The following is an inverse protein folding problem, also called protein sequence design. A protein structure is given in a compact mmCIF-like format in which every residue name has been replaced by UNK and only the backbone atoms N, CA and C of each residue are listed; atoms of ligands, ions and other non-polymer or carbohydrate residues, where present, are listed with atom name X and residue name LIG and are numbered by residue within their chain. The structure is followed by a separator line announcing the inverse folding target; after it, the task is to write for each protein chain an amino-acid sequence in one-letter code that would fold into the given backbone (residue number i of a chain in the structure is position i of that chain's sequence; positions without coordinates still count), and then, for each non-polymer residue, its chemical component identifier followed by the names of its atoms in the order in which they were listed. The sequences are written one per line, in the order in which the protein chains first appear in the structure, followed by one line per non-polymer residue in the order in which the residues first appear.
data_IF_034109357334
#
_entry.id   IF_034109357334
#
_cell.length_a   1.000
_cell.length_b   1.000
_cell.length_c   1.000
_cell.angle_alpha   90.00
_cell.angle_beta   90.00
_cell.angle_gamma   90.00
#
_symmetry.space_group_name_H-M   'P 1'
#
loop_
_entity.id
_entity.type
_entity.pdbx_description
1 polymer ?
#
# COMPACT_ATOMS: atom_id res chain seq x y z
N UNK A 1 20.30 22.06 25.44
CA UNK A 1 19.24 22.01 24.68
C UNK A 1 19.25 22.09 23.48
N UNK A 2 18.81 21.55 22.49
CA UNK A 2 19.10 21.66 21.12
C UNK A 2 19.05 23.19 20.60
N UNK A 3 19.88 23.09 19.86
CA UNK A 3 20.44 24.67 19.02
C UNK A 3 19.13 24.79 17.95
N UNK A 4 18.78 24.22 17.42
CA UNK A 4 17.43 24.53 16.78
C UNK A 4 16.22 24.82 17.59
N UNK A 5 15.65 24.31 19.10
CA UNK A 5 15.11 24.76 19.81
C UNK A 5 15.23 26.50 20.55
N UNK A 6 16.36 26.46 20.37
CA UNK A 6 17.01 27.54 21.50
C UNK A 6 16.65 28.88 20.18
N UNK A 7 17.23 28.87 18.91
CA UNK A 7 17.11 29.59 18.20
C UNK A 7 15.26 29.98 17.75
N UNK A 8 14.23 28.97 17.97
CA UNK A 8 13.24 29.57 17.92
C UNK A 8 12.57 29.96 19.23
N UNK A 9 12.94 29.63 20.22
CA UNK A 9 12.36 29.83 21.37
C UNK A 9 12.94 31.57 21.28
N UNK A 10 13.98 31.81 21.02
CA UNK A 10 14.39 33.55 21.15
C UNK A 10 13.36 34.05 19.92
N UNK A 11 12.95 33.44 18.69
CA UNK A 11 12.06 33.95 17.72
C UNK A 11 10.69 34.46 18.21
N UNK A 12 10.21 33.27 18.96
CA UNK A 12 8.70 33.57 19.89
C UNK A 12 8.93 34.53 20.88
N UNK A 13 10.28 34.57 21.30
CA UNK A 13 10.49 35.48 22.38
C UNK A 13 10.56 37.42 22.47
N UNK A 14 11.14 37.03 20.44
CA UNK A 14 10.98 38.13 20.04
C UNK A 14 9.59 38.95 19.46
N UNK A 15 8.87 37.93 19.11
CA UNK A 15 7.22 38.33 19.07
C UNK A 15 6.63 38.15 20.13
N UNK A 16 6.59 37.98 20.89
CA UNK A 16 6.03 38.12 22.07
C UNK A 16 6.26 39.60 23.05
N UNK A 17 7.74 39.72 22.56
CA UNK A 17 7.75 41.47 23.00
C UNK A 17 7.19 42.73 21.81
N UNK A 18 7.15 41.94 20.84
CA UNK A 18 6.62 43.10 19.89
C UNK A 18 4.85 43.09 20.10
N UNK A 19 4.39 42.10 20.41
CA UNK A 19 3.05 42.07 20.58
C UNK A 19 2.56 42.15 22.14
N UNK A 20 3.35 42.99 22.76
CA UNK A 20 3.43 43.69 24.00
C UNK A 20 2.86 42.64 25.31
N UNK A 21 3.14 41.42 24.99
CA UNK A 21 2.83 40.40 26.15
C UNK A 21 3.69 40.55 27.30
N UNK A 22 2.81 40.76 28.36
CA UNK A 22 3.96 40.69 29.79
C UNK A 22 4.94 39.85 29.99
N UNK A 23 5.97 40.02 30.71
CA UNK A 23 6.71 39.14 30.71
C UNK A 23 6.97 37.71 31.70
N UNK A 24 6.12 38.07 32.38
CA UNK A 24 5.88 36.72 33.29
C UNK A 24 4.83 35.81 32.54
N UNK A 25 3.61 36.02 31.71
CA UNK A 25 2.85 35.30 30.66
C UNK A 25 3.88 34.93 29.64
N UNK A 26 4.69 36.01 28.92
CA UNK A 26 5.48 35.37 28.21
C UNK A 26 6.61 34.18 28.28
N UNK A 27 6.98 34.32 29.80
CA UNK A 27 7.79 33.07 30.28
C UNK A 27 7.12 31.60 30.30
N UNK A 28 5.39 32.02 30.93
CA UNK A 28 4.67 30.49 30.50
C UNK A 28 4.48 30.18 29.54
N UNK A 29 4.50 31.16 28.40
CA UNK A 29 3.88 30.24 27.25
C UNK A 29 5.31 29.54 26.47
N UNK A 30 6.84 30.33 26.82
CA UNK A 30 7.85 29.68 26.13
C UNK A 30 7.93 28.48 26.87
N UNK A 31 7.47 28.66 28.14
CA UNK A 31 7.84 26.83 28.96
C UNK A 31 6.92 25.74 28.52
N UNK A 32 5.88 26.65 27.62
CA UNK A 32 4.78 25.15 27.51
C UNK A 32 5.43 25.00 25.81
N UNK A 33 5.50 25.89 24.66
CA UNK A 33 6.14 26.04 23.58
C UNK A 33 7.41 24.95 24.16
N UNK A 34 8.50 25.56 24.95
CA UNK A 34 9.67 24.40 24.42
C UNK A 34 9.30 22.84 25.28
N UNK A 35 7.83 22.65 26.10
CA UNK A 35 7.48 21.34 26.71
C UNK A 35 7.37 20.65 25.36
N UNK A 36 6.25 21.37 24.50
CA UNK A 36 5.59 20.60 23.31
C UNK A 36 6.54 20.01 22.26
N UNK A 37 7.58 21.18 22.13
CA UNK A 37 8.84 20.81 20.73
C UNK A 37 10.05 19.89 20.74
N UNK A 38 10.26 20.02 22.41
CA UNK A 38 11.86 19.17 22.99
C UNK A 38 11.39 17.91 22.44
N UNK A 39 10.53 17.05 22.53
CA UNK A 39 10.47 15.22 21.91
C UNK A 39 11.16 15.53 20.30
N UNK A 40 10.07 16.44 19.88
CA UNK A 40 10.39 16.40 18.37
C UNK A 40 11.85 17.18 17.44
N UNK A 41 12.79 17.73 18.94
CA UNK A 41 13.94 18.35 18.69
C UNK A 41 14.61 17.71 18.95
N UNK A 42 14.94 16.66 19.56
CA UNK A 42 15.55 15.85 20.35
C UNK A 42 16.54 15.05 19.24
N UNK A 43 17.89 14.85 19.21
CA UNK A 43 19.04 14.31 18.13
C UNK A 43 18.22 12.95 17.62
N UNK A 44 18.17 11.94 18.55
CA UNK A 44 17.55 10.37 19.14
C UNK A 44 16.05 10.73 18.05
N UNK A 45 15.36 11.51 18.12
CA UNK A 45 13.95 11.40 16.99
C UNK A 45 14.07 11.36 15.41
N UNK A 46 14.55 9.98 14.87
CA UNK A 46 14.77 9.42 13.52
C UNK A 46 13.56 8.74 12.72
N UNK A 47 13.45 8.66 12.35
CA UNK A 47 12.89 7.46 11.31
C UNK A 47 12.26 6.38 12.29
N UNK A 48 12.68 6.11 12.81
CA UNK A 48 11.97 5.05 13.39
C UNK A 48 11.28 5.24 14.89
N UNK A 49 11.30 6.26 15.31
CA UNK A 49 10.27 7.01 16.24
C UNK A 49 9.25 7.35 15.83
N UNK A 50 9.42 8.39 14.06
CA UNK A 50 8.38 8.72 13.74
C UNK A 50 7.33 7.36 12.96
N UNK A 51 8.36 6.64 12.42
CA UNK A 51 7.43 4.66 12.05
C UNK A 51 6.35 4.62 13.21
N UNK A 52 7.29 4.20 14.62
CA UNK A 52 6.14 3.90 15.80
C UNK A 52 5.52 4.73 15.86
N UNK A 53 5.28 5.99 15.89
CA UNK A 53 4.19 7.20 15.99
C UNK A 53 3.41 6.59 15.28
N UNK A 54 3.52 6.83 13.71
CA UNK A 54 2.44 6.13 12.71
C UNK A 54 2.06 4.78 12.85
N UNK A 55 2.72 3.69 13.26
CA UNK A 55 2.28 2.48 13.13
C UNK A 55 1.30 2.44 14.45
N UNK A 56 1.49 2.89 15.49
CA UNK A 56 0.89 2.54 16.79
C UNK A 56 -0.67 3.40 16.72
N UNK A 57 -0.63 4.63 15.63
CA UNK A 57 -1.85 5.10 15.33
C UNK A 57 -2.73 3.82 14.43
N UNK A 58 -1.79 3.42 13.37
CA UNK A 58 -2.56 2.59 12.26
C UNK A 58 -3.11 1.38 13.26
N UNK A 59 -2.00 0.95 13.84
CA UNK A 59 -2.43 0.00 14.61
C UNK A 59 -3.50 -0.33 15.71
N UNK A 60 -4.07 0.86 16.82
CA UNK A 60 -4.92 1.05 17.23
C UNK A 60 -6.21 1.03 16.65
N UNK A 61 -6.20 1.99 14.77
CA UNK A 61 -7.24 2.01 14.66
C UNK A 61 -7.73 0.65 13.67
N UNK A 62 -6.89 -0.16 13.45
CA UNK A 62 -6.82 -1.16 13.04
C UNK A 62 -7.80 -2.28 14.12
N UNK A 63 -7.42 -2.13 15.28
CA UNK A 63 -7.91 -3.17 16.29
C UNK A 63 -9.61 -2.30 16.83
N UNK A 64 -9.51 -0.91 16.75
CA UNK A 64 -11.36 -0.38 16.62
C UNK A 64 -11.86 -0.84 15.97
N UNK A 65 -11.30 -1.00 14.46
CA UNK A 65 -12.39 -1.52 13.50
C UNK A 65 -12.72 -3.08 13.50
N UNK A 66 -12.30 -3.92 14.32
CA UNK A 66 -12.33 -4.94 14.69
C UNK A 66 -13.62 -5.37 15.69
N UNK A 67 -13.54 -4.40 16.41
CA UNK A 67 -15.06 -4.42 17.02
C UNK A 67 -16.52 -3.72 16.41
N UNK A 68 -17.61 -4.16 16.80
CA UNK A 68 -18.62 -4.58 16.06
C UNK A 68 -19.57 -3.00 16.65
N UNK A 69 -20.24 -2.68 16.26
CA UNK A 69 -21.06 -1.39 16.49
C UNK A 69 -22.08 -1.56 18.04
N UNK A 70 -22.00 -2.86 18.25
CA UNK A 70 -23.01 -2.83 19.14
C UNK A 70 -21.86 -3.42 20.65
N UNK A 71 -20.74 -3.19 20.44
CA UNK A 71 -19.48 -3.28 21.20
C UNK A 71 -19.22 -1.65 21.86
N UNK A 72 -19.42 -0.55 21.15
CA UNK A 72 -20.09 0.89 21.38
C UNK A 72 -20.76 1.22 21.99
N UNK A 73 -22.41 0.52 21.41
CA UNK A 73 -23.96 0.85 21.68
C UNK A 73 -24.01 0.17 22.77
N UNK A 74 -24.09 -0.85 23.17
CA UNK A 74 -24.72 -1.68 24.37
C UNK A 74 -24.08 -0.91 25.68
N UNK A 75 -23.12 -0.53 26.00
CA UNK A 75 -22.81 0.20 27.37
C UNK A 75 -23.60 1.40 27.32
N UNK A 76 -24.16 1.86 26.58
CA UNK A 76 -25.28 3.47 26.54
C UNK A 76 -26.46 2.83 27.43
N UNK A 77 -26.81 1.37 27.02
CA UNK A 77 -28.11 0.95 28.08
C UNK A 77 -27.61 0.18 29.18
N UNK A 78 -26.58 0.72 29.98
CA UNK A 78 -26.52 0.11 31.14
C UNK A 78 -26.93 0.98 32.02
N UNK A 79 -27.71 0.64 33.37
CA UNK A 79 -28.46 1.43 34.15
C UNK A 79 -27.54 2.45 35.20
N UNK A 80 -25.86 1.98 34.86
CA UNK A 80 -24.51 2.72 35.72
C UNK A 80 -23.63 3.19 34.46
N UNK A 81 -23.56 4.38 35.08
CA UNK A 81 -22.29 5.22 34.54
C UNK A 81 -20.54 4.75 34.91
N UNK A 82 -20.26 4.15 33.05
CA UNK A 82 -19.10 4.07 33.55
C UNK A 82 -17.76 4.41 33.95
N UNK A 83 -16.95 3.89 34.61
CA UNK A 83 -15.44 4.56 35.26
C UNK A 83 -15.11 5.89 35.25
N UNK A 84 -14.94 6.82 35.76
CA UNK A 84 -13.65 7.90 35.53
C UNK A 84 -12.79 7.39 33.85
N UNK A 85 -12.32 6.93 34.17
CA UNK A 85 -11.06 6.95 33.10
C UNK A 85 -11.76 6.41 31.86
N UNK A 86 -12.66 5.95 31.43
CA UNK A 86 -14.00 5.58 30.54
C UNK A 86 -14.51 6.89 30.08
N UNK A 87 -14.80 7.64 30.79
CA UNK A 87 -15.58 8.65 30.97
C UNK A 87 -14.21 10.02 30.52
N UNK A 88 -12.90 9.80 30.63
CA UNK A 88 -11.79 10.35 30.72
C UNK A 88 -11.50 10.71 28.79
N UNK A 89 -11.19 9.28 28.48
CA UNK A 89 -11.29 8.41 26.95
C UNK A 89 -12.35 9.23 26.17
N UNK A 90 -13.72 8.85 26.53
CA UNK A 90 -14.62 9.63 25.65
C UNK A 90 -14.06 11.13 25.75
N UNK A 91 -14.09 11.96 26.84
CA UNK A 91 -14.04 13.03 26.84
C UNK A 91 -12.75 13.58 26.08
N UNK A 92 -11.52 12.81 25.84
CA UNK A 92 -10.56 13.24 24.78
C UNK A 92 -11.02 12.91 23.07
N UNK A 93 -11.75 11.60 23.17
CA UNK A 93 -12.53 11.68 21.58
C UNK A 93 -13.04 12.69 21.41
N UNK A 94 -14.24 13.10 21.97
CA UNK A 94 -15.17 14.08 21.59
C UNK A 94 -14.20 15.71 21.37
N UNK A 95 -13.00 15.97 22.31
CA UNK A 95 -12.13 16.87 22.23
C UNK A 95 -11.06 16.53 20.35
N UNK A 96 -10.69 15.58 20.66
CA UNK A 96 -9.96 15.44 19.37
C UNK A 96 -11.32 15.65 17.66
N UNK A 97 -12.51 15.07 18.05
CA UNK A 97 -13.52 15.75 16.72
C UNK A 97 -14.15 17.04 16.60
N UNK A 98 -13.27 17.79 17.93
CA UNK A 98 -13.87 19.63 18.24
C UNK A 98 -15.27 19.64 18.69
N UNK A 99 -15.61 18.66 19.64
CA UNK A 99 -16.53 18.83 20.05
C UNK A 99 -16.56 19.52 21.85
N UNK A 100 -17.13 20.35 22.01
CA UNK A 100 -16.76 21.28 23.64
C UNK A 100 -17.55 20.04 24.74
N UNK A 101 -16.67 19.24 25.34
CA UNK A 101 -16.60 18.47 26.17
C UNK A 101 -16.37 19.08 27.98
N UNK A 102 -16.12 20.12 28.07
CA UNK A 102 -14.91 20.40 28.65
C UNK A 102 -15.30 20.72 30.60
N UNK A 103 -16.51 21.55 30.05
CA UNK A 103 -17.64 21.22 31.24
C UNK A 103 -18.69 20.48 31.61
N UNK A 104 -18.58 19.33 31.11
CA UNK A 104 -19.81 18.65 30.86
C UNK A 104 -19.40 17.70 32.31
N UNK A 105 -20.17 17.85 33.06
CA UNK A 105 -20.73 16.59 34.15
C UNK A 105 -21.03 14.67 34.03
N UNK A 106 -20.51 13.97 34.27
CA UNK A 106 -20.62 12.81 33.82
C UNK A 106 -21.34 12.37 33.33
N UNK A 107 -22.25 12.40 33.62
CA UNK A 107 -23.99 11.96 33.21
C UNK A 107 -24.15 12.38 31.52
N UNK A 108 -23.98 14.16 31.43
CA UNK A 108 -24.51 14.70 30.95
C UNK A 108 -23.22 14.36 29.39
N UNK A 109 -22.07 14.06 30.38
CA UNK A 109 -20.89 13.43 28.86
C UNK A 109 -21.13 12.37 28.84
N UNK A 110 -21.68 11.23 28.93
CA UNK A 110 -21.90 9.68 28.53
C UNK A 110 -22.98 9.59 28.10
N UNK A 111 -24.71 10.35 28.92
CA UNK A 111 -25.84 10.08 28.28
C UNK A 111 -26.23 11.35 27.11
N UNK A 112 -25.66 12.31 27.17
CA UNK A 112 -25.87 13.49 26.19
C UNK A 112 -24.74 13.53 24.92
N UNK A 113 -23.87 14.02 25.70
CA UNK A 113 -22.67 14.24 24.24
C UNK A 113 -22.16 13.24 23.62
N UNK A 114 -21.87 12.33 24.20
CA UNK A 114 -21.20 10.89 24.30
C UNK A 114 -22.58 10.27 22.67
N UNK A 115 -23.36 9.70 23.86
CA UNK A 115 -24.06 8.95 23.22
C UNK A 115 -25.04 9.25 21.54
N UNK A 116 -25.25 10.24 21.95
CA UNK A 116 -25.79 11.59 20.70
C UNK A 116 -24.39 11.51 19.70
N UNK A 117 -23.49 11.33 19.77
CA UNK A 117 -22.51 11.58 18.88
C UNK A 117 -22.32 10.17 18.50
N UNK A 118 -21.87 9.20 19.16
CA UNK A 118 -21.58 8.13 18.64
C UNK A 118 -22.69 7.43 17.68
N UNK A 119 -24.00 7.02 18.15
CA UNK A 119 -25.49 6.73 17.68
C UNK A 119 -25.12 7.37 16.57
N UNK A 120 -25.09 8.80 16.41
CA UNK A 120 -24.58 9.36 15.00
C UNK A 120 -23.87 8.92 14.03
N UNK A 121 -22.77 8.69 14.03
CA UNK A 121 -21.40 8.57 13.61
C UNK A 121 -20.94 6.68 13.54
N UNK A 122 -21.17 5.88 14.72
CA UNK A 122 -21.42 4.58 14.62
C UNK A 122 -21.45 4.00 13.52
N UNK A 123 -22.16 4.54 12.45
CA UNK A 123 -22.55 3.91 10.94
C UNK A 123 -21.84 3.81 9.87
N UNK A 124 -20.58 4.84 9.90
CA UNK A 124 -19.45 4.59 9.15
C UNK A 124 -18.64 3.82 9.97
N UNK A 125 -18.43 3.33 11.24
CA UNK A 125 -17.75 2.59 11.28
C UNK A 125 -17.77 1.27 11.00
N UNK A 126 -18.59 0.76 10.05
CA UNK A 126 -18.35 -0.57 9.53
C UNK A 126 -17.67 -0.65 8.16
N UNK A 127 -18.30 0.51 7.91
CA UNK A 127 -17.18 0.53 6.57
C UNK A 127 -15.91 0.48 6.23
N UNK A 128 -15.05 -0.04 7.69
CA UNK A 128 -13.73 0.42 7.50
C UNK A 128 -12.66 -0.06 6.97
N UNK A 129 -13.10 -1.08 5.66
CA UNK A 129 -11.91 -1.89 4.95
C UNK A 129 -12.32 -1.27 3.65
N UNK A 130 -13.05 -0.41 3.21
CA UNK A 130 -12.70 -0.32 1.25
C UNK A 130 -11.54 0.45 1.01
N UNK A 131 -10.40 0.03 1.72
CA UNK A 131 -9.25 0.16 0.80
C UNK A 131 -9.27 0.02 -0.27
N UNK A 132 -9.78 -1.51 -0.64
CA UNK A 132 -9.54 -2.08 -1.99
C UNK A 132 -10.33 -1.80 -2.53
N UNK A 133 -11.19 -0.63 -2.54
CA UNK A 133 -12.32 0.23 -3.77
C UNK A 133 -12.06 1.49 -3.30
N UNK A 134 -11.46 2.55 -2.27
CA UNK A 134 -11.48 3.49 -2.13
C UNK A 134 -10.16 3.91 -1.93
N UNK A 135 -9.57 3.59 -1.59
CA UNK A 135 -7.80 4.15 -1.39
C UNK A 135 -7.88 4.54 -0.23
N UNK A 136 -8.72 4.76 0.93
CA UNK A 136 -9.09 5.31 1.68
C UNK A 136 -9.98 4.56 3.22
N UNK A 137 -9.34 4.94 4.49
CA UNK A 137 -9.50 4.30 5.46
C UNK A 137 -10.91 4.49 6.04
N UNK A 138 -11.97 4.41 5.69
CA UNK A 138 -13.63 5.36 5.77
C UNK A 138 -14.51 4.72 6.69
N UNK A 139 -13.89 4.60 7.87
CA UNK A 139 -13.65 4.11 9.54
C UNK A 139 -14.16 5.64 10.26
N UNK A 140 -14.59 5.53 11.44
CA UNK A 140 -15.18 6.60 12.12
C UNK A 140 -13.51 6.63 12.71
N UNK A 141 -12.89 6.29 12.95
CA UNK A 141 -12.21 6.70 13.88
C UNK A 141 -10.28 6.52 12.77
N UNK A 142 -10.90 6.33 11.37
CA UNK A 142 -9.63 6.32 10.48
C UNK A 142 -8.38 7.50 9.85
N UNK A 143 -9.46 8.67 10.38
CA UNK A 143 -8.73 10.03 9.64
C UNK A 143 -8.32 10.87 10.78
N UNK A 144 -6.39 10.78 11.11
CA UNK A 144 -5.80 11.54 11.64
C UNK A 144 -5.81 12.74 11.00
N UNK A 145 -6.02 13.02 10.10
CA UNK A 145 -5.86 14.31 9.38
C UNK A 145 -7.15 15.14 9.51
N UNK A 146 -8.46 14.60 10.15
CA UNK A 146 -9.43 15.50 10.39
C UNK A 146 -9.72 15.65 11.50
N UNK A 147 -8.92 15.39 12.71
CA UNK A 147 -8.65 15.52 13.98
C UNK A 147 -8.42 17.13 14.45
N UNK A 148 -8.73 17.63 15.49
CA UNK A 148 -9.01 18.74 16.09
C UNK A 148 -7.58 18.90 17.08
N UNK A 149 -6.86 19.87 16.82
CA UNK A 149 -5.75 20.15 17.55
C UNK A 149 -5.97 21.13 18.46
N UNK A 150 -7.36 21.82 18.37
CA UNK A 150 -7.63 22.52 19.57
C UNK A 150 -7.87 22.53 20.97
N UNK A 151 -8.03 21.22 21.60
CA UNK A 151 -8.20 20.58 22.85
C UNK A 151 -6.73 19.97 22.97
N UNK A 152 -5.59 19.64 22.04
CA UNK A 152 -4.60 18.71 22.57
C UNK A 152 -3.79 18.57 23.84
N UNK A 153 -3.64 19.95 23.97
CA UNK A 153 -2.49 19.97 25.24
C UNK A 153 -3.46 19.33 26.57
N UNK A 154 -5.32 20.13 26.16
CA UNK A 154 -5.94 19.00 27.39
C UNK A 154 -6.34 18.15 27.21
N UNK A 155 -6.31 17.13 26.61
CA UNK A 155 -6.46 15.84 26.15
C UNK A 155 -4.57 15.20 26.73
N UNK A 156 -3.79 15.82 26.52
CA UNK A 156 -2.62 15.41 26.94
C UNK A 156 -2.36 15.44 28.27
N UNK A 157 -2.95 16.42 29.10
CA UNK A 157 -2.65 16.36 30.34
C UNK A 157 -3.96 15.39 31.13
N UNK A 158 -4.86 14.92 30.41
CA UNK A 158 -5.80 14.26 30.99
C UNK A 158 -5.86 12.43 30.81
N UNK A 159 -5.05 12.13 29.25
CA UNK A 159 -4.41 10.94 29.28
C UNK A 159 -3.93 10.34 30.07
N UNK A 160 -2.64 10.71 30.93
CA UNK A 160 -2.10 9.79 32.14
C UNK A 160 -3.18 9.16 33.25
N UNK A 161 -4.71 9.78 33.50
CA UNK A 161 -5.08 9.06 34.03
C UNK A 161 -5.88 8.16 33.92
N UNK A 162 -6.37 8.00 32.69
CA UNK A 162 -6.82 6.66 32.13
C UNK A 162 -5.82 5.29 32.37
N UNK A 163 -4.51 5.73 32.43
CA UNK A 163 -3.45 4.38 32.58
C UNK A 163 -3.54 4.22 34.24
N UNK A 164 -4.14 5.22 35.24
CA UNK A 164 -4.37 4.62 36.39
C UNK A 164 -5.04 3.04 36.73
N UNK A 165 -5.84 3.05 35.82
CA UNK A 165 -6.73 1.70 35.83
C UNK A 165 -5.98 0.60 34.82
N UNK A 166 -5.10 -0.76 35.58
CA UNK A 166 -4.64 -1.18 34.59
C UNK A 166 -5.88 -2.07 33.57
N UNK A 167 -4.98 -2.55 32.19
CA UNK A 167 -5.90 -3.10 31.04
C UNK A 167 -6.84 -4.12 31.82
N UNK A 168 -6.40 -5.22 32.83
CA UNK A 168 -6.96 -6.49 33.37
C UNK A 168 -8.26 -6.43 34.42
N UNK A 169 -8.02 -4.49 34.62
CA UNK A 169 -9.00 -4.41 35.15
C UNK A 169 -10.60 -4.34 34.93
N UNK A 170 -11.79 -5.03 35.64
CA UNK A 170 -12.92 -5.24 35.32
C UNK A 170 -13.68 -4.09 34.39
N UNK A 171 -13.39 -3.36 34.62
CA UNK A 171 -13.71 -1.59 33.76
C UNK A 171 -13.30 -2.10 32.75
N UNK A 172 -12.03 -2.39 32.13
CA UNK A 172 -11.77 -2.22 30.63
C UNK A 172 -12.71 -3.71 30.06
N UNK A 173 -12.47 -4.84 31.03
CA UNK A 173 -12.73 -6.06 30.79
C UNK A 173 -14.12 -6.19 29.92
N UNK A 174 -15.47 -5.68 30.41
CA UNK A 174 -16.51 -5.33 30.03
C UNK A 174 -16.86 -4.42 28.97
N UNK A 175 -15.67 -3.02 28.90
CA UNK A 175 -16.01 -2.21 27.55
C UNK A 175 -14.44 -2.56 26.82
N UNK A 176 -14.50 -3.38 25.78
CA UNK A 176 -13.67 -3.64 25.63
C UNK A 176 -13.22 -2.62 24.22
N UNK A 177 -14.14 -2.30 23.38
CA UNK A 177 -14.08 -1.04 22.63
C UNK A 177 -13.61 -0.09 22.90
N UNK A 178 -14.08 0.10 23.95
CA UNK A 178 -13.47 1.52 24.86
C UNK A 178 -12.10 1.60 25.56
N UNK A 179 -11.42 0.18 25.88
CA UNK A 179 -10.32 0.14 25.85
C UNK A 179 -9.37 0.14 24.70
N UNK A 180 -9.89 -0.47 23.78
CA UNK A 180 -9.23 0.22 22.37
C UNK A 180 -9.47 1.49 21.98
N UNK A 181 -10.57 2.21 22.11
CA UNK A 181 -10.62 3.77 22.33
C UNK A 181 -9.25 4.52 22.65
N UNK A 182 -9.24 4.48 24.46
CA UNK A 182 -7.84 4.47 25.14
C UNK A 182 -6.66 4.05 24.46
N UNK A 183 -6.51 3.68 24.02
CA UNK A 183 -5.33 3.33 22.49
C UNK A 183 -5.24 4.69 21.79
N UNK A 184 -6.40 4.12 21.09
CA UNK A 184 -6.32 5.14 19.86
C UNK A 184 -6.34 6.97 20.03
N UNK A 185 -7.15 7.22 21.23
CA UNK A 185 -6.67 8.46 21.42
C UNK A 185 -5.47 8.72 22.06
N UNK A 186 -4.66 7.66 22.92
CA UNK A 186 -3.54 8.30 23.28
C UNK A 186 -2.11 7.84 21.71
N UNK A 187 -2.56 7.05 20.74
CA UNK A 187 -1.89 6.91 19.57
C UNK A 187 -2.15 8.24 18.82
N UNK A 188 -3.24 8.58 19.04
CA UNK A 188 -3.74 9.97 18.01
C UNK A 188 -3.46 11.39 18.79
N UNK A 189 -2.89 11.59 19.78
CA UNK A 189 -2.62 12.80 20.43
C UNK A 189 -0.98 12.63 20.07
N UNK A 190 -0.37 11.25 20.18
CA UNK A 190 1.00 11.54 20.04
C UNK A 190 1.28 11.72 18.49
N UNK A 191 0.43 11.20 17.55
CA UNK A 191 0.72 11.84 16.16
C UNK A 191 0.38 12.97 16.01
N UNK A 192 -0.73 13.58 16.47
CA UNK A 192 -1.34 15.26 16.14
C UNK A 192 0.11 15.75 16.68
N UNK A 193 0.38 15.77 17.65
CA UNK A 193 1.47 16.41 18.48
C UNK A 193 3.18 16.45 17.83
N UNK A 194 2.76 15.57 17.07
CA UNK A 194 4.52 15.00 16.30
C UNK A 194 4.54 16.23 15.04
N UNK A 195 2.95 16.16 14.81
CA UNK A 195 2.84 16.54 13.20
C UNK A 195 2.71 18.58 13.37
N UNK A 196 2.01 18.67 14.82
CA UNK A 196 2.07 20.01 15.25
C UNK A 196 3.17 20.44 15.46
N UNK A 197 3.92 19.76 16.45
CA UNK A 197 5.19 20.35 17.06
C UNK A 197 6.43 20.21 16.68
N UNK A 198 6.69 19.52 15.23
CA UNK A 198 7.48 19.43 14.45
C UNK A 198 8.17 20.67 13.99
N UNK A 199 9.16 21.14 14.35
CA UNK A 199 9.69 22.24 13.33
C UNK A 199 10.19 22.32 12.16
N UNK A 200 10.29 23.10 11.00
CA UNK A 200 10.26 22.99 9.58
C UNK A 200 11.83 22.43 9.43
N UNK A 201 12.64 23.45 9.92
CA UNK A 201 13.89 23.28 10.42
C UNK A 201 14.60 22.09 10.87
N UNK A 202 13.92 21.20 11.26
CA UNK A 202 14.29 19.78 11.87
C UNK A 202 14.24 18.73 10.59
N UNK A 203 15.40 18.17 10.75
CA UNK A 203 15.99 17.23 9.68
C UNK A 203 14.82 16.09 9.06
N UNK A 204 14.04 15.72 9.94
CA UNK A 204 13.01 14.80 9.58
C UNK A 204 11.78 15.54 9.40
N UNK A 205 11.44 16.56 9.57
CA UNK A 205 10.07 17.42 9.13
C UNK A 205 9.58 17.06 7.57
N UNK A 206 10.56 17.17 6.70
CA UNK A 206 10.20 16.57 5.38
C UNK A 206 9.93 15.02 5.43
N UNK A 207 10.45 14.07 6.15
CA UNK A 207 9.94 12.96 6.26
C UNK A 207 8.35 12.55 6.63
N UNK A 208 8.66 13.37 8.06
CA UNK A 208 7.16 13.23 8.82
C UNK A 208 5.73 13.87 8.04
N UNK A 209 6.33 15.01 6.96
CA UNK A 209 5.66 15.81 5.83
C UNK A 209 5.18 14.58 5.04
N UNK A 210 5.84 13.69 4.79
CA UNK A 210 5.51 12.88 3.34
C UNK A 210 4.53 11.28 4.21
N UNK A 211 5.09 10.85 5.69
CA UNK A 211 4.09 10.21 6.18
C UNK A 211 2.92 9.87 6.85
N UNK A 212 2.69 11.31 7.21
CA UNK A 212 1.66 11.71 7.39
C UNK A 212 0.68 12.57 6.34
N UNK A 213 1.22 12.94 5.35
CA UNK A 213 0.25 13.30 4.10
C UNK A 213 -0.79 12.34 4.14
N UNK A 214 -1.96 13.18 3.89
CA UNK A 214 -3.29 12.16 3.76
C UNK A 214 -3.01 11.85 2.35
N UNK A 215 -3.58 10.22 2.41
CA UNK A 215 -3.41 9.16 0.67
C UNK A 215 -4.01 10.10 -0.25
N UNK A 216 -3.76 10.58 -1.04
CA UNK A 216 -4.27 11.67 -2.63
C UNK A 216 -5.69 10.72 -2.65
N UNK A 217 -6.86 11.52 -2.48
CA UNK A 217 -8.22 11.39 -2.02
C UNK A 217 -8.54 10.91 -3.61
N UNK A 218 -8.87 9.46 -3.81
CA UNK A 218 -9.80 9.39 -4.76
C UNK A 218 -11.31 9.93 -4.89
N UNK A 219 -11.24 11.01 -5.67
CA UNK A 219 -12.66 12.06 -5.82
C UNK A 219 -13.89 10.96 -5.88
N UNK A 220 -14.77 11.03 -5.03
CA UNK A 220 -16.37 10.45 -5.23
C UNK A 220 -16.91 9.96 -6.34
N UNK A 221 -16.08 11.34 -7.12
CA UNK A 221 -16.89 11.33 -7.97
C UNK A 221 -15.39 10.53 -9.49
N UNK A 222 -14.68 9.52 -9.11
CA UNK A 222 -13.53 9.04 -10.19
C UNK A 222 -14.22 9.21 -11.27
N UNK A 223 -13.82 9.77 -11.95
CA UNK A 223 -14.48 10.21 -13.57
C UNK A 223 -13.94 9.21 -14.62
N UNK A 224 -12.16 8.72 -14.20
CA UNK A 224 -11.61 7.76 -15.08
C UNK A 224 -11.31 6.67 -14.45
N UNK A 225 -11.36 5.82 -15.20
CA UNK A 225 -11.17 4.15 -14.43
C UNK A 225 -9.81 3.48 -15.31
N UNK A 226 -8.99 2.85 -14.89
CA UNK A 226 -8.02 1.77 -15.99
C UNK A 226 -8.22 0.51 -15.95
N UNK A 227 -7.87 -0.35 -16.93
CA UNK A 227 -7.94 -1.58 -16.68
C UNK A 227 -6.91 -2.38 -17.89
N UNK A 228 -6.58 -3.54 -18.06
CA UNK A 228 -5.42 -4.18 -18.86
C UNK A 228 -6.89 -5.20 -19.48
N UNK A 229 -6.50 -5.34 -21.00
CA UNK A 229 -6.89 -6.70 -21.48
C UNK A 229 -6.33 -7.68 -20.85
N UNK A 230 -6.62 -8.64 -21.08
CA UNK A 230 -5.55 -10.10 -20.98
C UNK A 230 -4.31 -10.25 -21.43
N UNK A 231 -3.98 -9.75 -22.60
CA UNK A 231 -3.01 -9.71 -23.61
C UNK A 231 -1.62 -8.43 -22.86
N UNK A 232 -2.79 -7.59 -22.02
CA UNK A 232 -1.66 -6.66 -21.16
C UNK A 232 -1.76 -4.81 -21.88
N UNK A 233 -2.88 -4.75 -22.72
CA UNK A 233 -2.94 -3.49 -23.49
C UNK A 233 -3.99 -2.76 -22.37
N UNK A 234 -3.30 -1.55 -22.02
CA UNK A 234 -4.23 -0.65 -21.45
C UNK A 234 -5.47 0.17 -22.02
N UNK A 235 -6.66 0.38 -21.28
CA UNK A 235 -7.86 0.81 -22.03
C UNK A 235 -8.23 1.95 -20.50
N UNK A 236 -8.80 2.87 -21.53
CA UNK A 236 -9.57 3.99 -20.45
C UNK A 236 -11.11 3.96 -20.18
N UNK A 237 -11.51 3.97 -19.03
CA UNK A 237 -13.05 4.27 -18.91
C UNK A 237 -13.74 5.67 -18.34
N UNK A 238 -14.47 5.93 -19.11
CA UNK A 238 -15.10 7.41 -18.10
C UNK A 238 -16.47 7.28 -17.83
N UNK A 239 -16.37 6.72 -16.57
CA UNK A 239 -17.90 6.95 -15.84
C UNK A 239 -19.16 7.63 -16.64
N UNK A 240 -18.91 8.78 -16.35
CA UNK A 240 -19.96 9.52 -17.11
C UNK A 240 -20.10 9.66 -18.13
N UNK A 241 -19.84 9.69 -19.34
CA UNK A 241 -19.43 9.45 -20.93
C UNK A 241 -19.87 7.61 -21.31
N UNK A 242 -19.85 7.36 -20.36
CA UNK A 242 -19.78 5.51 -20.28
C UNK A 242 -18.68 5.27 -21.82
N UNK A 243 -17.23 5.86 -22.12
CA UNK A 243 -16.91 5.54 -23.36
C UNK A 243 -15.80 4.85 -22.65
N UNK A 244 -14.93 4.08 -23.33
CA UNK A 244 -13.45 4.20 -23.05
C UNK A 244 -12.83 4.59 -24.35
N UNK A 245 -11.66 4.89 -23.77
CA UNK A 245 -10.26 5.04 -24.97
C UNK A 245 -9.12 5.04 -24.49
N UNK A 246 -8.55 4.78 -25.60
CA UNK A 246 -7.29 3.64 -25.66
C UNK A 246 -5.79 4.67 -25.13
N UNK A 247 -6.27 5.83 -25.29
CA UNK A 247 -4.88 6.76 -25.07
C UNK A 247 -5.38 7.63 -23.48
N UNK A 248 -4.37 7.39 -22.73
CA UNK A 248 -4.34 8.18 -21.64
C UNK A 248 -4.80 9.54 -21.22
N UNK A 249 -5.74 9.83 -20.88
CA UNK A 249 -6.55 11.18 -20.95
C UNK A 249 -5.77 11.91 -20.24
N UNK A 250 -5.92 13.12 -20.27
CA UNK A 250 -4.39 14.36 -19.87
C UNK A 250 -5.26 14.38 -18.57
N UNK A 251 -6.65 14.40 -18.22
CA UNK A 251 -6.86 14.21 -16.76
C UNK A 251 -7.09 13.26 -15.93
N UNK A 252 -6.13 12.26 -16.46
CA UNK A 252 -6.59 11.13 -16.02
C UNK A 252 -6.74 10.83 -14.48
N UNK A 253 -6.78 10.54 -13.51
CA UNK A 253 -7.10 10.40 -12.10
C UNK A 253 -6.91 9.39 -11.35
N UNK A 254 -6.86 8.10 -12.42
CA UNK A 254 -7.43 6.70 -12.19
C UNK A 254 -5.81 5.95 -11.92
N UNK A 255 -5.14 6.69 -11.98
CA UNK A 255 -3.89 5.71 -11.69
C UNK A 255 -3.67 4.78 -10.79
N UNK A 256 -3.97 5.36 -9.15
CA UNK A 256 -4.38 4.63 -7.68
C UNK A 256 -5.61 3.86 -7.71
N UNK A 257 -6.18 3.96 -8.81
CA UNK A 257 -7.88 3.90 -8.50
C UNK A 257 -8.22 2.32 -8.51
N UNK A 258 -8.53 1.40 -7.32
CA UNK A 258 -9.02 -0.02 -7.44
C UNK A 258 -10.19 -0.56 -8.15
N UNK A 259 -10.44 -0.62 -9.47
CA UNK A 259 -11.53 -0.85 -10.19
C UNK A 259 -12.78 -1.49 -9.45
N UNK A 260 -13.74 -1.03 -9.23
CA UNK A 260 -14.96 -1.94 -8.72
C UNK A 260 -15.35 -3.00 -9.70
N UNK A 261 -15.44 -3.81 -9.06
CA UNK A 261 -15.92 -5.37 -9.81
C UNK A 261 -17.75 -4.76 -11.01
N UNK A 262 -18.63 -4.18 -10.68
CA UNK A 262 -18.87 -3.85 -10.99
C UNK A 262 -19.34 -2.69 -12.66
N UNK A 263 -17.74 -1.95 -12.09
CA UNK A 263 -17.41 -0.85 -13.43
C UNK A 263 -16.39 -2.02 -14.18
N UNK A 264 -15.79 -2.81 -14.10
CA UNK A 264 -15.17 -4.03 -14.46
C UNK A 264 -15.74 -4.58 -15.68
N UNK A 265 -17.49 -5.43 -15.06
CA UNK A 265 -18.08 -5.85 -15.74
C UNK A 265 -18.48 -4.74 -16.39
N UNK A 266 -19.04 -3.78 -16.37
CA UNK A 266 -19.30 -2.65 -17.65
C UNK A 266 -18.00 -2.39 -18.61
N UNK A 267 -16.85 -1.95 -17.95
CA UNK A 267 -16.26 -1.93 -18.97
C UNK A 267 -15.86 -3.39 -19.91
N UNK A 268 -15.85 -4.15 -19.42
CA UNK A 268 -15.71 -5.58 -20.35
C UNK A 268 -17.11 -5.74 -21.06
N UNK A 269 -18.04 -5.43 -21.13
CA UNK A 269 -19.33 -5.14 -21.62
C UNK A 269 -19.30 -4.66 -22.91
N UNK A 270 -18.77 -2.98 -22.82
CA UNK A 270 -18.69 -1.74 -23.36
C UNK A 270 -17.75 -1.94 -24.47
N UNK A 271 -16.14 -2.71 -23.92
CA UNK A 271 -15.35 -3.46 -24.92
C UNK A 271 -15.62 -4.46 -26.33
N UNK A 272 -16.71 -5.57 -25.47
CA UNK A 272 -16.84 -6.12 -26.27
C UNK A 272 -18.41 -5.74 -27.11
N UNK A 273 -19.14 -4.79 -26.66
CA UNK A 273 -20.07 -4.58 -28.00
C UNK A 273 -19.33 -3.29 -29.05
N UNK A 274 -18.50 -3.20 -28.90
CA UNK A 274 -17.90 -1.83 -29.85
C UNK A 274 -16.68 -2.86 -30.96
N UNK A 275 -17.25 -3.20 -31.93
CA UNK A 275 -16.07 -4.08 -32.69
C UNK A 275 -14.95 -3.51 -33.35
N UNK A 276 -14.90 -1.76 -33.34
CA UNK A 276 -13.79 -0.75 -34.15
C UNK A 276 -13.18 -0.74 -32.74
N UNK A 277 -13.28 -0.38 -31.62
CA UNK A 277 -12.60 -0.61 -30.28
C UNK A 277 -11.92 -1.98 -30.51
N UNK A 278 -12.42 -2.98 -30.99
CA UNK A 278 -11.62 -3.94 -30.25
C UNK A 278 -10.56 -4.36 -31.67
N UNK A 279 -10.80 -3.75 -32.84
CA UNK A 279 -9.88 -4.09 -33.76
C UNK A 279 -8.88 -2.96 -33.73
N UNK A 280 -8.81 -1.68 -32.81
CA UNK A 280 -8.02 -0.52 -32.24
C UNK A 280 -7.12 -1.51 -31.19
N UNK A 281 -7.85 -2.60 -30.47
CA UNK A 281 -7.28 -3.16 -29.12
C UNK A 281 -6.16 -3.87 -29.84
N UNK A 282 -6.54 -4.66 -31.11
CA UNK A 282 -5.40 -5.92 -31.59
C UNK A 282 -4.36 -4.91 -32.16
N UNK A 283 -4.54 -3.78 -32.69
CA UNK A 283 -3.47 -3.22 -33.27
C UNK A 283 -2.53 -2.96 -32.44
N UNK A 284 -3.25 -2.12 -31.66
CA UNK A 284 -2.28 -2.12 -30.00
C UNK A 284 -1.53 -3.20 -29.38
N UNK A 285 -1.89 -4.42 -29.22
CA UNK A 285 -1.36 -5.74 -28.89
C UNK A 285 -0.67 -5.89 -29.77
N UNK A 286 -0.75 -5.66 -31.22
CA UNK A 286 0.61 -6.06 -32.26
C UNK A 286 1.66 -5.22 -32.17
N UNK A 287 1.19 -3.71 -31.79
CA UNK A 287 2.37 -2.84 -31.74
C UNK A 287 3.13 -2.81 -30.25
N UNK A 288 2.66 -3.42 -29.03
CA UNK A 288 3.24 -3.88 -27.77
C UNK A 288 3.88 -5.01 -27.73
N UNK A 289 3.48 -5.90 -28.77
CA UNK A 289 4.51 -7.29 -28.79
C UNK A 289 5.92 -7.06 -30.11
N UNK A 290 5.55 -5.98 -31.27
CA UNK A 290 6.52 -5.64 -31.56
C UNK A 290 7.18 -4.94 -30.65
N UNK A 291 7.16 -3.79 -29.52
CA UNK A 291 7.71 -3.35 -28.91
C UNK A 291 8.81 -3.91 -27.79
N UNK A 292 7.80 -4.90 -27.39
CA UNK A 292 8.39 -6.08 -26.44
C UNK A 292 9.67 -6.62 -27.30
N UNK A 293 9.86 -7.04 -28.82
CA UNK A 293 10.53 -8.02 -29.36
C UNK A 293 11.98 -6.88 -29.88
N UNK A 294 11.43 -5.83 -30.08
CA UNK A 294 12.89 -4.67 -30.70
C UNK A 294 14.48 -4.75 -29.82
N UNK A 295 14.17 -5.19 -28.48
CA UNK A 295 15.13 -5.15 -27.65
C UNK A 295 15.89 -6.86 -27.31
N UNK A 296 15.05 -7.91 -27.74
CA UNK A 296 15.15 -9.56 -27.25
C UNK A 296 16.28 -9.71 -28.69
N UNK A 297 16.77 -10.79 -28.09
CA UNK A 297 17.63 -11.77 -28.50
C UNK A 297 17.33 -12.76 -29.36
N UNK A 298 17.21 -12.57 -31.08
CA UNK A 298 16.78 -13.59 -32.06
C UNK A 298 18.11 -14.00 -32.59
N UNK A 299 18.03 -15.25 -32.85
CA UNK A 299 18.58 -16.03 -33.21
C UNK A 299 18.45 -16.57 -34.56
N UNK A 300 19.21 -16.55 -35.84
CA UNK A 300 19.33 -16.97 -37.27
C UNK A 300 19.50 -18.26 -37.19
N UNK A 301 19.16 -19.23 -37.51
CA UNK A 301 19.09 -20.44 -38.19
C UNK A 301 18.39 -20.94 -39.49
N UNK A 302 18.72 -21.85 -40.21
CA UNK A 302 18.98 -22.38 -41.30
C UNK A 302 18.64 -23.93 -41.01
N UNK A 303 17.51 -24.21 -41.28
CA UNK A 303 16.73 -25.93 -41.71
C UNK A 303 17.66 -26.34 -42.69
N UNK A 304 18.80 -27.53 -42.24
CA UNK A 304 18.93 -28.65 -42.80
C UNK A 304 18.62 -29.08 -44.43
N UNK A 305 17.08 -29.11 -43.89
CA UNK A 305 16.54 -30.10 -44.70
C UNK A 305 15.75 -29.06 -45.87
N UNK A 306 15.09 -28.44 -45.51
CA UNK A 306 14.56 -27.70 -46.27
C UNK A 306 15.17 -25.86 -47.06
N UNK A 307 16.74 -25.88 -46.24
CA UNK A 307 17.28 -24.93 -46.60
C UNK A 307 16.34 -23.25 -46.26
N UNK A 308 15.74 -23.60 -45.34
CA UNK A 308 14.90 -22.07 -45.29
C UNK A 308 15.38 -21.41 -44.41
N UNK A 309 15.18 -20.16 -43.85
CA UNK A 309 16.04 -19.22 -42.40
C UNK A 309 14.60 -19.47 -41.49
N UNK A 310 14.87 -19.68 -39.89
CA UNK A 310 14.08 -19.56 -39.42
C UNK A 310 14.85 -18.57 -37.96
N UNK A 311 13.96 -18.64 -37.26
CA UNK A 311 14.31 -17.02 -35.94
C UNK A 311 13.73 -17.55 -34.75
N UNK A 312 14.69 -18.12 -34.04
CA UNK A 312 13.93 -18.41 -32.45
C UNK A 312 14.42 -17.42 -31.38
N UNK A 313 13.80 -17.29 -30.49
CA UNK A 313 13.72 -16.37 -29.21
C UNK A 313 13.79 -17.06 -27.90
N UNK A 314 15.29 -17.65 -27.10
CA UNK A 314 15.15 -18.25 -26.22
C UNK A 314 14.36 -17.13 -25.12
N UNK A 315 14.58 -16.08 -24.73
CA UNK A 315 14.10 -15.36 -23.77
C UNK A 315 12.48 -15.33 -24.09
N UNK A 316 11.77 -15.40 -24.91
CA UNK A 316 10.55 -15.46 -25.66
C UNK A 316 9.92 -16.69 -25.50
N UNK A 317 10.45 -17.90 -26.20
CA UNK A 317 10.30 -18.66 -26.24
C UNK A 317 9.34 -18.64 -27.58
N UNK A 318 9.61 -18.17 -28.35
CA UNK A 318 9.21 -18.05 -29.48
C UNK A 318 9.66 -18.38 -30.99
N UNK A 319 9.05 -18.84 -31.96
CA UNK A 319 9.99 -19.37 -33.29
C UNK A 319 9.13 -18.41 -34.61
N UNK A 320 10.06 -17.97 -35.58
CA UNK A 320 9.51 -16.98 -36.05
C UNK A 320 10.09 -18.18 -37.59
N UNK A 321 9.34 -17.83 -39.16
CA UNK A 321 9.73 -18.49 -40.04
C UNK A 321 9.88 -16.96 -40.88
N UNK A 322 9.67 -15.55 -40.44
CA UNK A 322 9.69 -14.94 -40.88
C UNK A 322 10.93 -13.74 -40.47
N UNK A 323 11.59 -12.93 -40.73
CA UNK A 323 13.01 -12.09 -40.02
C UNK A 323 12.01 -10.89 -38.86
N UNK A 324 12.36 -11.20 -38.01
CA UNK A 324 11.48 -10.46 -36.93
C UNK A 324 12.53 -9.26 -36.67
N UNK A 325 11.37 -8.21 -36.41
CA UNK A 325 12.09 -6.89 -36.05
C UNK A 325 12.80 -5.91 -34.64
N UNK A 326 13.68 -7.20 -34.73
CA UNK A 326 15.12 -6.66 -33.57
C UNK A 326 16.24 -6.47 -34.58
N UNK A 327 16.67 -5.36 -33.62
CA UNK A 327 18.00 -5.35 -33.90
C UNK A 327 19.05 -5.89 -33.30
N UNK A 328 18.54 -7.16 -32.69
CA UNK A 328 19.85 -8.04 -32.03
C UNK A 328 19.62 -9.36 -32.47
N UNK A 329 19.98 -9.73 -33.69
CA UNK A 329 19.83 -10.91 -34.36
C UNK A 329 21.22 -11.32 -34.64
N UNK A 330 21.37 -12.40 -33.90
CA UNK A 330 22.92 -13.22 -34.41
C UNK A 330 22.85 -14.48 -34.66
N UNK A 331 23.56 -14.59 -35.71
CA UNK A 331 23.65 -15.76 -36.62
C UNK A 331 23.94 -17.63 -35.43
N UNK A 332 22.93 -18.28 -35.62
CA UNK A 332 22.95 -19.70 -35.06
C UNK A 332 24.44 -19.89 -34.80
N UNK A 333 25.63 -19.72 -35.08
CA UNK A 333 27.24 -20.05 -35.04
C UNK A 333 27.54 -19.24 -33.96
N UNK A 334 27.18 -18.25 -33.26
CA UNK A 334 27.53 -17.14 -32.24
C UNK A 334 26.75 -17.44 -31.40
N UNK A 335 25.43 -18.30 -31.41
CA UNK A 335 25.07 -18.31 -30.24
C UNK A 335 25.45 -19.36 -29.15
N UNK A 336 25.51 -19.03 -28.26
CA UNK A 336 26.59 -20.16 -27.19
C UNK A 336 25.38 -20.87 -26.87
N UNK A 337 23.83 -20.28 -26.70
CA UNK A 337 22.82 -21.54 -26.11
C UNK A 337 22.12 -22.18 -27.78
N UNK A 338 22.44 -21.70 -28.67
CA UNK A 338 22.50 -22.79 -29.93
C UNK A 338 23.30 -24.15 -29.94
N UNK A 339 24.73 -23.94 -29.63
CA UNK A 339 26.05 -24.50 -29.77
C UNK A 339 25.68 -25.42 -28.38
N UNK A 340 24.96 -24.97 -27.12
CA UNK A 340 25.20 -25.92 -26.43
C UNK A 340 23.85 -27.14 -26.57
N UNK A 341 22.96 -26.62 -27.25
CA UNK A 341 21.85 -27.68 -27.80
C UNK A 341 22.40 -28.63 -29.12
N UNK A 342 23.26 -28.02 -29.86
CA UNK A 342 23.81 -29.07 -30.80
C UNK A 342 24.95 -30.06 -30.20
N UNK A 343 25.75 -29.66 -28.91
CA UNK A 343 26.35 -29.97 -28.34
C UNK A 343 25.64 -31.40 -27.37
N UNK A 344 24.24 -31.16 -26.90
CA UNK A 344 23.57 -31.99 -26.19
C UNK A 344 23.19 -33.06 -27.29
N UNK A 345 22.47 -32.79 -28.13
CA UNK A 345 21.76 -33.47 -29.28
C UNK A 345 23.32 -34.62 -30.09
N UNK A 346 24.31 -33.52 -30.09
CA UNK A 346 25.37 -34.46 -30.82
C UNK A 346 25.52 -35.70 -29.73
N UNK A 347 26.03 -35.47 -28.32
CA UNK A 347 26.50 -36.61 -27.37
C UNK A 347 25.10 -37.87 -27.37
N UNK A 348 24.19 -37.35 -27.38
CA UNK A 348 22.94 -38.40 -27.01
C UNK A 348 22.77 -38.98 -28.62
N UNK A 349 23.26 -38.50 -29.77
CA UNK A 349 23.19 -39.37 -30.83
C UNK A 349 24.34 -40.13 -31.45
N UNK A 350 25.06 -39.78 -30.12
CA UNK A 350 26.83 -40.76 -30.14
C UNK A 350 26.51 -41.55 -29.20
N UNK A 351 25.81 -41.03 -27.68
CA UNK A 351 25.01 -42.29 -26.96
C UNK A 351 24.14 -43.39 -27.40
N UNK A 352 23.23 -43.30 -28.41
CA UNK A 352 22.47 -43.97 -29.18
C UNK A 352 23.36 -45.22 -29.63
N UNK A 353 24.29 -44.34 -30.50
CA UNK A 353 24.85 -44.91 -31.66
C UNK A 353 26.05 -45.94 -31.11
N UNK A 354 27.02 -45.85 -30.05
CA UNK A 354 27.37 -46.90 -28.50
C UNK A 354 26.52 -47.41 -28.18
N UNK A 355 25.12 -47.40 -28.38
CA UNK A 355 24.48 -48.52 -27.10
C UNK A 355 23.93 -49.31 -28.69
N UNK A 356 23.77 -48.67 -29.57
CA UNK A 356 23.73 -49.26 -31.01
C UNK A 356 24.48 -51.28 -31.39
N UNK A 357 25.86 -50.60 -31.12
CA UNK A 357 27.29 -51.15 -31.68
C UNK A 357 27.28 -51.76 -30.39
N UNK A 358 26.98 -51.74 -28.99
CA UNK A 358 27.49 -52.90 -28.12
C UNK A 358 26.14 -53.83 -28.68
N UNK A 359 25.20 -53.71 -28.54
CA UNK A 359 23.94 -54.84 -29.22
C UNK A 359 24.29 -55.54 -29.97
N UNK A 360 24.72 -54.86 -31.00
CA UNK A 360 25.78 -55.72 -32.52
C UNK A 360 26.67 -56.58 -31.98
N UNK A 361 27.40 -56.10 -30.89
CA UNK A 361 28.46 -57.00 -30.59
C UNK A 361 28.26 -58.08 -29.81
N UNK A 362 27.23 -58.02 -28.82
CA UNK A 362 26.51 -58.94 -28.03
C UNK A 362 25.69 -60.32 -28.43
N UNK A 363 25.26 -59.71 -29.85
CA UNK A 363 24.89 -60.71 -30.71
C UNK A 363 25.55 -61.20 -31.85
N UNK A 364 26.68 -60.40 -31.95
CA UNK A 364 27.79 -61.65 -32.66
C UNK A 364 28.55 -62.35 -31.55
N UNK A 365 28.61 -61.77 -30.75
CA UNK A 365 29.31 -62.75 -29.72
C UNK A 365 28.59 -64.01 -29.68
N UNK A 366 27.15 -64.26 -29.55
CA UNK A 366 25.98 -65.19 -29.24
C UNK A 366 25.86 -65.92 -30.57
N UNK A 367 26.45 -65.98 -31.63
CA UNK A 367 26.54 -66.58 -33.23
C UNK A 367 27.68 -67.20 -32.84
N UNK A 368 27.84 -69.11 -33.24
CA UNK A 368 28.27 -69.94 -32.97
C UNK A 368 29.76 -69.75 -33.78
N UNK A 369 30.76 -69.83 -33.54
CA UNK A 369 32.38 -69.73 -34.26
C UNK A 369 32.18 -71.13 -34.86
N UNK A 370 32.33 -70.93 -35.98
CA UNK A 370 32.52 -72.04 -36.51
C UNK A 370 34.17 -71.93 -36.91
N UNK A 371 34.41 -73.21 -36.52
CA UNK A 371 36.42 -73.28 -36.50
C UNK A 371 36.00 -73.97 -37.72
N UNK A 372 37.10 -73.48 -39.00
CA UNK A 372 37.29 -74.34 -39.75
C UNK A 372 38.41 -75.71 -39.39
N UNK A 373 37.92 -76.39 -39.14
CA UNK A 373 38.53 -77.86 -39.16
C UNK A 373 39.69 -77.40 -40.71
N UNK A 374 40.63 -78.00 -39.73
CA UNK A 374 41.80 -78.49 -41.06
C UNK A 374 41.54 -79.57 -41.98
N UNK A 375 41.93 -79.11 -42.84
CA UNK A 375 41.17 -80.02 -44.15
C UNK A 375 43.44 -80.13 -44.28
N UNK A 376 44.26 -81.66 -43.97
CA UNK A 376 44.83 -82.34 -44.11
C UNK A 376 44.29 -83.59 -44.16
#
# INVERSE_FOLDING_TARGET
MNKLLTDHLADVKRHHVQHGIPEGESQTLLDKEAAAKRPYCAPSFGQVEVLVVVSAFDDSTVALQEMGKSDFLEPLGWDFLPSPQVLVTVRCVLWLFNIDAGKAPPAALWSGLWAAWIVKNIDTHVGGWEWMTCNEPTGLFTKPYELSIAHLDAAQALLPSTYVVPDSDATWQRMPAYLLLRYWVTAACDYLHMVTHCLPTFPMHTYIAVMTKPPTRTPKENVWFTALTEEGVPYYYHRHLKTIVLERPEDFDGDKVVVPRTIESQMLELLMEDPVLRADVEVRRVQLDMDKDKDNEWVECMDATSGERFYYSFQRVKVAFTRPQSKNIISAENSVAFQCVLRIQAAYRMRQAKMFVREKRQKTRKLPRFTSRNFF
#
